data_IF_953358336479
#
_entry.id   IF_953358336479
#
_cell.length_a   1.000
_cell.length_b   1.000
_cell.length_c   1.000
_cell.angle_alpha   90.00
_cell.angle_beta   90.00
_cell.angle_gamma   90.00
#
_symmetry.space_group_name_H-M   'P 1'
#
loop_
_entity.id
_entity.type
_entity.pdbx_description
1 polymer ?
#
# COMPACT_ATOMS: atom_id res chain seq x y z
N UNK A 1 6.61 -41.68 24.69
CA UNK A 1 5.39 -41.17 24.27
C UNK A 1 5.47 -39.08 24.49
N UNK A 2 5.99 -38.38 23.75
CA UNK A 2 5.81 -37.28 24.40
C UNK A 2 4.29 -36.24 24.05
N UNK A 3 4.06 -35.69 25.06
CA UNK A 3 2.44 -35.22 24.62
C UNK A 3 3.09 -33.84 24.10
N UNK A 4 3.14 -33.28 22.89
CA UNK A 4 3.22 -31.80 22.74
C UNK A 4 1.83 -31.19 23.44
N UNK A 5 2.26 -30.46 24.40
CA UNK A 5 0.88 -29.50 24.69
C UNK A 5 1.06 -28.69 23.67
N UNK A 6 0.16 -28.12 23.11
CA UNK A 6 -0.16 -27.11 21.98
C UNK A 6 -0.40 -26.17 23.15
N UNK A 7 0.55 -25.20 23.24
CA UNK A 7 0.14 -24.10 23.68
C UNK A 7 -0.33 -23.06 22.64
N UNK A 8 -2.01 -23.00 23.28
CA UNK A 8 -2.99 -22.06 22.43
C UNK A 8 -2.36 -20.70 23.54
N UNK A 9 -1.40 -20.28 22.74
CA UNK A 9 -1.67 -18.75 23.39
C UNK A 9 -2.67 -17.80 22.77
N UNK A 10 -3.17 -17.69 23.93
CA UNK A 10 -4.38 -17.02 24.14
C UNK A 10 -4.38 -15.33 23.61
N UNK A 11 -4.34 -15.14 21.91
CA UNK A 11 -4.23 -14.17 21.29
C UNK A 11 -4.52 -13.11 21.38
N UNK A 12 -4.50 -11.68 22.14
CA UNK A 12 -4.96 -10.25 23.12
C UNK A 12 -5.69 -9.81 21.22
N UNK A 13 -6.46 -9.03 22.12
CA UNK A 13 -7.08 -8.51 21.07
C UNK A 13 -7.03 -7.31 19.57
N UNK A 14 -5.99 -6.94 19.89
CA UNK A 14 -5.02 -6.55 18.80
C UNK A 14 -4.47 -7.63 18.16
N UNK A 15 -3.73 -8.69 18.70
CA UNK A 15 -3.70 -10.11 17.53
C UNK A 15 -4.32 -10.66 16.84
N UNK A 16 -5.91 -10.79 17.47
CA UNK A 16 -7.19 -10.68 16.80
C UNK A 16 -7.63 -10.04 15.81
N UNK A 17 -7.21 -8.88 16.07
CA UNK A 17 -7.96 -8.03 15.20
C UNK A 17 -6.58 -8.23 13.79
N UNK A 18 -5.07 -8.21 14.11
CA UNK A 18 -4.56 -8.07 12.82
C UNK A 18 -4.86 -9.39 12.02
N UNK A 19 -5.14 -10.71 12.73
CA UNK A 19 -5.73 -12.17 12.35
C UNK A 19 -6.88 -11.96 11.44
N UNK A 20 -7.66 -11.19 12.04
CA UNK A 20 -9.09 -10.69 11.66
C UNK A 20 -9.23 -10.41 10.43
N UNK A 21 -7.82 -9.35 10.19
CA UNK A 21 -7.76 -8.48 8.87
C UNK A 21 -8.01 -8.95 8.03
N UNK A 22 -6.89 -10.45 8.18
CA UNK A 22 -6.21 -11.30 6.82
C UNK A 22 -8.00 -11.81 6.63
N UNK A 23 -8.04 -12.91 7.67
CA UNK A 23 -9.03 -13.77 8.05
C UNK A 23 -10.57 -13.15 7.36
N UNK A 24 -11.43 -11.92 7.60
CA UNK A 24 -12.05 -10.92 7.14
C UNK A 24 -12.03 -10.62 5.76
N UNK A 25 -10.76 -10.64 5.59
CA UNK A 25 -10.22 -10.27 3.92
C UNK A 25 -10.14 -11.55 3.19
N UNK A 26 -10.41 -12.53 3.78
CA UNK A 26 -10.39 -13.77 3.01
C UNK A 26 -9.38 -14.37 2.52
N UNK A 27 -8.10 -13.77 2.93
CA UNK A 27 -7.05 -13.89 2.20
C UNK A 27 -6.46 -15.38 2.35
N UNK A 28 -6.66 -16.25 1.74
CA UNK A 28 -5.74 -17.88 1.64
C UNK A 28 -4.46 -17.59 1.25
N UNK A 29 -3.80 -18.69 1.70
CA UNK A 29 -2.08 -18.80 1.18
C UNK A 29 -1.77 -18.76 0.00
N UNK A 30 -2.34 -18.80 -0.73
CA UNK A 30 -2.80 -18.68 -2.55
C UNK A 30 -3.08 -17.79 -2.88
N UNK A 31 -4.07 -16.64 -1.99
CA UNK A 31 -5.07 -15.54 -2.52
C UNK A 31 -3.51 -14.71 -3.31
N UNK A 32 -3.69 -13.46 -4.48
CA UNK A 32 -2.92 -13.04 -4.66
C UNK A 32 -3.77 -11.55 -4.41
N UNK A 33 -2.97 -10.27 -3.79
CA UNK A 33 -3.78 -9.28 -3.62
C UNK A 33 -2.91 -7.95 -3.68
N UNK A 34 -3.85 -6.47 -3.82
CA UNK A 34 -2.67 -5.71 -4.19
C UNK A 34 -3.37 -4.89 -3.16
N UNK A 35 -1.98 -4.30 -2.16
CA UNK A 35 -2.27 -3.07 -1.05
C UNK A 35 -2.14 -1.52 -1.72
N UNK A 36 -2.72 -0.78 -1.21
CA UNK A 36 -2.49 0.38 -1.76
C UNK A 36 -2.40 1.55 -0.09
N UNK A 37 -1.59 2.53 -0.14
CA UNK A 37 -1.15 3.40 1.00
C UNK A 37 -1.53 5.03 0.74
N UNK A 38 -2.95 5.06 1.05
CA UNK A 38 -3.41 6.31 1.00
C UNK A 38 -3.30 7.40 2.30
N UNK A 39 -2.58 8.25 2.03
CA UNK A 39 -2.29 9.41 3.23
C UNK A 39 -2.67 10.60 2.61
N UNK A 40 -3.24 11.37 3.67
CA UNK A 40 -3.58 12.77 3.10
C UNK A 40 -2.43 14.11 3.78
N UNK A 41 -1.70 14.62 3.40
CA UNK A 41 -1.05 16.19 3.48
C UNK A 41 -1.80 16.86 3.64
N UNK A 42 -3.11 17.05 2.45
CA UNK A 42 -3.65 18.25 2.89
C UNK A 42 -4.43 18.77 4.50
N UNK A 43 -4.80 17.55 4.50
CA UNK A 43 -5.68 17.55 5.87
C UNK A 43 -4.67 17.48 7.01
N UNK A 44 -3.59 17.31 7.08
CA UNK A 44 -2.09 17.58 8.12
C UNK A 44 -1.82 19.15 7.82
N UNK A 45 -2.59 19.91 7.26
CA UNK A 45 -1.73 21.21 6.82
C UNK A 45 -0.81 21.23 5.99
N UNK A 46 -0.24 20.43 5.36
CA UNK A 46 0.57 20.99 4.14
C UNK A 46 -0.14 20.74 2.52
N UNK A 47 0.05 22.11 2.19
CA UNK A 47 -0.40 22.69 0.77
C UNK A 47 0.33 21.61 -0.12
N UNK A 48 -0.82 21.98 -1.24
CA UNK A 48 -0.54 21.12 -2.40
C UNK A 48 0.82 21.45 -3.05
N UNK A 49 1.36 22.88 -2.86
CA UNK A 49 2.86 23.57 -3.02
C UNK A 49 3.86 22.77 -2.85
N UNK A 50 3.22 22.64 -1.34
CA UNK A 50 4.52 21.76 -0.75
C UNK A 50 5.04 20.09 -0.70
N UNK A 51 4.34 19.65 -1.22
CA UNK A 51 3.67 18.34 -1.94
C UNK A 51 3.93 18.08 -3.65
N UNK A 52 4.06 19.37 -3.77
CA UNK A 52 4.30 19.19 -5.54
C UNK A 52 5.88 19.54 -5.48
N UNK A 53 6.12 20.05 -4.30
CA UNK A 53 7.64 20.27 -4.33
C UNK A 53 8.33 19.62 -3.93
N UNK A 54 8.26 18.38 -3.40
CA UNK A 54 8.96 17.48 -2.78
C UNK A 54 9.20 16.04 -3.45
N UNK A 55 7.61 16.43 -4.32
CA UNK A 55 7.22 14.91 -5.03
C UNK A 55 7.98 15.17 -6.62
N UNK A 56 7.74 16.74 -6.67
CA UNK A 56 9.24 16.94 -7.87
C UNK A 56 10.46 17.04 -7.63
N UNK A 57 10.75 17.26 -6.21
CA UNK A 57 12.33 16.76 -6.68
C UNK A 57 12.99 15.53 -6.35
N UNK A 58 12.18 14.58 -6.06
CA UNK A 58 12.28 13.23 -5.81
C UNK A 58 11.96 12.67 -7.22
N UNK A 59 11.36 12.79 -8.20
CA UNK A 59 11.09 13.33 -9.60
C UNK A 59 9.72 11.84 -9.63
N UNK A 60 9.20 11.98 -8.81
CA UNK A 60 8.09 11.30 -9.29
C UNK A 60 6.89 12.18 -9.51
N UNK A 61 5.65 11.59 -10.09
CA UNK A 61 4.56 11.97 -10.51
C UNK A 61 3.77 12.74 -8.81
N UNK A 62 3.23 14.27 -9.27
CA UNK A 62 2.82 14.82 -8.34
C UNK A 62 1.91 15.04 -8.12
N UNK A 63 0.94 14.20 -8.88
CA UNK A 63 -0.38 14.00 -8.59
C UNK A 63 -0.46 12.50 -8.30
N UNK A 64 -0.47 11.67 -8.93
CA UNK A 64 -0.77 10.03 -9.12
C UNK A 64 -0.93 9.62 -8.04
N UNK A 65 0.47 9.87 -7.12
CA UNK A 65 0.56 8.73 -5.94
C UNK A 65 -0.65 9.50 -4.58
N UNK A 66 -0.53 10.54 -4.82
CA UNK A 66 -1.59 11.50 -3.92
C UNK A 66 -2.99 11.13 -4.36
N UNK A 67 -3.30 11.57 -5.63
CA UNK A 67 -4.78 11.36 -5.78
C UNK A 67 -4.86 10.19 -6.36
N UNK A 68 -4.50 8.73 -5.86
CA UNK A 68 -4.74 7.57 -6.40
C UNK A 68 -5.63 7.47 -7.79
N UNK A 69 -5.68 8.15 -8.71
CA UNK A 69 -6.31 8.32 -9.97
C UNK A 69 -6.57 6.74 -10.53
N UNK A 70 -7.95 5.96 -10.70
CA UNK A 70 -7.99 4.67 -11.61
C UNK A 70 -7.35 4.55 -12.98
N UNK A 71 -7.37 5.35 -13.81
CA UNK A 71 -6.56 4.86 -14.51
C UNK A 71 -5.18 4.60 -14.64
N UNK A 72 -4.44 5.15 -13.29
CA UNK A 72 -2.86 5.18 -12.70
C UNK A 72 -2.72 3.12 -12.20
N UNK A 73 -4.06 2.96 -11.07
CA UNK A 73 -4.09 1.99 -10.43
C UNK A 73 -4.01 1.07 -11.24
N UNK A 74 -5.30 0.80 -12.79
CA UNK A 74 -5.28 0.13 -13.79
C UNK A 74 -4.37 0.22 -14.56
N UNK A 75 -3.29 0.99 -14.72
CA UNK A 75 -1.99 1.04 -15.38
C UNK A 75 -1.22 0.51 -15.02
N UNK A 76 -1.21 -0.01 -13.75
CA UNK A 76 -0.02 -0.84 -12.84
C UNK A 76 -0.35 -2.09 -12.79
N UNK A 77 -1.93 -2.45 -12.65
CA UNK A 77 -2.06 -3.64 -12.12
C UNK A 77 -2.70 -4.52 -13.70
N UNK A 78 -3.20 -3.97 -14.06
CA UNK A 78 -3.44 -4.48 -15.64
C UNK A 78 -2.32 -5.12 -16.15
N UNK A 79 -1.64 -5.23 -16.15
CA UNK A 79 0.06 -5.76 -16.87
C UNK A 79 0.45 -6.60 -16.09
N UNK A 80 0.01 -6.57 -14.32
CA UNK A 80 0.28 -7.73 -13.77
C UNK A 80 -0.58 -9.20 -13.44
N UNK A 81 -1.89 -8.79 -14.59
CA UNK A 81 -3.60 -9.46 -14.62
C UNK A 81 -3.35 -9.73 -12.72
N UNK A 82 -3.25 -8.15 -12.52
CA UNK A 82 -3.80 -7.86 -10.54
C UNK A 82 -4.99 -6.77 -10.91
N UNK A 83 -5.80 -6.72 -11.84
CA UNK A 83 -6.80 -5.89 -12.08
C UNK A 83 -8.20 -6.33 -11.45
N UNK A 84 -8.64 -7.73 -11.50
CA UNK A 84 -9.16 -8.85 -10.86
C UNK A 84 -9.19 -9.50 -9.46
N UNK A 85 -8.08 -9.21 -8.86
CA UNK A 85 -7.85 -9.38 -7.80
C UNK A 85 -8.09 -8.34 -6.37
N UNK A 86 -8.51 -9.01 -4.97
CA UNK A 86 -8.89 -8.24 -3.84
C UNK A 86 -7.84 -6.58 -4.01
N UNK A 87 -8.25 -5.50 -3.60
CA UNK A 87 -7.75 -4.59 -3.28
C UNK A 87 -7.94 -3.70 -2.39
N UNK A 88 -6.88 -3.93 -1.48
CA UNK A 88 -6.69 -3.12 -0.30
C UNK A 88 -6.71 -2.02 0.17
N UNK A 89 -6.86 -0.91 1.07
CA UNK A 89 -6.27 0.12 1.62
C UNK A 89 -6.18 0.10 3.08
N UNK A 90 -4.59 0.85 2.68
CA UNK A 90 -4.57 1.39 4.36
C UNK A 90 -4.41 2.95 4.17
N UNK A 91 -5.16 3.15 5.17
CA UNK A 91 -5.17 4.56 5.83
C UNK A 91 -4.57 5.31 6.66
N UNK A 92 -4.45 6.70 7.04
CA UNK A 92 -4.55 7.38 8.12
C UNK A 92 -6.00 7.72 9.00
N UNK A 93 -6.80 7.65 7.79
CA UNK A 93 -8.10 7.77 8.09
C UNK A 93 -8.40 9.25 7.94
N UNK A 94 -7.79 10.15 7.54
CA UNK A 94 -8.17 11.90 7.45
C UNK A 94 -8.91 11.79 6.17
N UNK A 95 -8.54 11.29 5.10
CA UNK A 95 -9.15 11.50 3.81
C UNK A 95 -9.61 10.19 3.39
N UNK A 96 -11.18 10.03 3.71
CA UNK A 96 -11.85 8.72 2.57
C UNK A 96 -12.31 9.12 1.54
N UNK A 97 -12.06 10.48 0.85
CA UNK A 97 -12.52 10.28 -0.38
C UNK A 97 -11.72 9.07 -1.45
N UNK A 98 -10.57 8.61 -1.30
CA UNK A 98 -10.08 7.60 -1.92
C UNK A 98 -10.60 5.81 -2.41
N UNK A 99 -11.18 5.75 -0.73
CA UNK A 99 -11.86 5.01 -0.12
C UNK A 99 -13.35 4.82 -1.00
N UNK A 100 -13.86 5.93 -0.49
CA UNK A 100 -15.46 6.31 -0.98
C UNK A 100 -15.62 5.73 -2.64
N UNK A 101 -14.21 6.51 -3.34
CA UNK A 101 -14.57 5.99 -4.85
C UNK A 101 -13.72 5.04 -5.45
N UNK A 102 -12.89 4.40 -5.07
CA UNK A 102 -12.70 3.52 -5.03
C UNK A 102 -13.87 2.13 -4.52
N UNK A 103 -14.59 1.84 -3.70
CA UNK A 103 -15.69 1.13 -3.15
C UNK A 103 -16.80 1.30 -4.09
N UNK A 104 -17.28 2.85 -4.76
CA UNK A 104 -18.16 2.91 -5.48
C UNK A 104 -17.96 2.74 -7.39
N UNK A 105 -16.26 1.97 -7.70
CA UNK A 105 -16.17 1.99 -8.76
C UNK A 105 -16.88 0.95 -9.53
N UNK A 106 -17.31 1.15 -10.44
CA UNK A 106 -17.76 -0.29 -11.13
C UNK A 106 -17.24 -1.44 -11.61
N UNK A 107 -15.82 -1.31 -11.61
CA UNK A 107 -14.93 -2.15 -11.76
C UNK A 107 -14.73 -2.84 -10.41
N UNK A 108 -13.77 -1.90 -9.73
CA UNK A 108 -13.43 -2.17 -8.48
C UNK A 108 -13.62 -2.44 -6.88
N UNK A 109 -15.27 -2.06 -7.11
CA UNK A 109 -15.98 -1.81 -5.62
C UNK A 109 -16.46 -2.93 -5.45
N UNK A 110 -16.44 -4.22 -6.28
CA UNK A 110 -16.73 -5.62 -5.53
C UNK A 110 -15.72 -6.24 -4.73
N UNK A 111 -14.48 -5.78 -4.94
CA UNK A 111 -13.17 -6.92 -4.48
C UNK A 111 -12.36 -5.39 -3.75
N UNK A 112 -12.78 -4.45 -4.12
CA UNK A 112 -12.01 -3.34 -3.20
C UNK A 112 -12.32 -3.31 -1.55
N UNK A 113 -11.60 -3.36 -0.50
CA UNK A 113 -12.12 -2.93 1.07
C UNK A 113 -10.53 -2.41 1.62
N UNK A 114 -11.11 -1.76 2.32
CA UNK A 114 -10.50 -0.57 2.73
C UNK A 114 -10.14 -1.53 4.53
N UNK A 115 -8.85 -1.78 4.59
CA UNK A 115 -8.48 -2.60 5.83
C UNK A 115 -9.34 -1.94 7.20
N UNK A 116 -9.54 -2.45 8.07
CA UNK A 116 -9.99 -2.49 9.07
C UNK A 116 -9.37 -1.40 10.11
N UNK A 117 -9.13 -0.57 9.68
CA UNK A 117 -8.46 0.38 10.46
C UNK A 117 -8.55 0.11 12.36
N UNK A 118 -7.19 0.66 12.62
CA UNK A 118 -6.55 -0.07 14.29
C UNK A 118 -5.49 -0.57 14.82
N UNK A 119 -4.61 -0.88 13.89
CA UNK A 119 -3.31 -1.67 14.35
C UNK A 119 -2.54 -1.31 13.17
N UNK A 120 -1.81 -0.39 13.17
CA UNK A 120 -0.38 0.19 12.28
C UNK A 120 0.78 -1.11 12.16
N UNK A 121 0.71 -2.16 13.07
CA UNK A 121 1.41 -3.72 12.75
C UNK A 121 0.58 -4.63 11.49
N UNK A 122 -0.78 -4.66 11.78
CA UNK A 122 -1.42 -5.13 10.91
C UNK A 122 -1.45 -4.78 9.64
N UNK A 123 -1.56 -3.73 9.50
CA UNK A 123 -1.37 -2.86 7.92
C UNK A 123 0.21 -2.92 7.57
N UNK A 124 1.27 -2.75 8.27
CA UNK A 124 2.11 -3.08 8.04
C UNK A 124 2.43 -4.41 7.04
N UNK A 125 2.10 -5.62 8.19
CA UNK A 125 2.31 -6.64 7.96
C UNK A 125 1.02 -7.30 6.33
N UNK A 126 0.08 -7.06 6.33
CA UNK A 126 -0.63 -7.10 5.40
C UNK A 126 -0.16 -5.95 4.21
N UNK A 127 0.74 -4.66 4.10
CA UNK A 127 1.11 -4.10 3.08
C UNK A 127 2.53 -4.93 2.69
N UNK A 128 3.52 -5.20 3.80
CA UNK A 128 4.49 -6.00 2.93
C UNK A 128 4.47 -7.10 2.43
N UNK A 129 3.34 -8.24 3.17
CA UNK A 129 2.94 -9.18 2.43
C UNK A 129 1.99 -9.57 1.03
N UNK A 130 1.59 -8.32 0.23
CA UNK A 130 0.92 -8.17 -1.03
C UNK A 130 1.51 -8.64 -2.23
N UNK A 131 1.49 -9.09 -3.03
CA UNK A 131 1.87 -9.32 -4.23
C UNK A 131 2.36 -7.55 -4.63
N UNK A 132 1.52 -6.75 -4.98
CA UNK A 132 1.52 -5.39 -5.24
C UNK A 132 1.50 -4.71 -4.38
N UNK A 133 2.69 -3.53 -3.81
CA UNK A 133 2.28 -2.32 -3.22
C UNK A 133 1.99 -1.40 -3.82
N UNK A 134 1.16 -0.63 -3.96
CA UNK A 134 1.05 1.14 -4.26
C UNK A 134 1.29 1.92 -2.95
N UNK A 135 2.52 2.56 -2.96
CA UNK A 135 2.87 2.91 -1.78
C UNK A 135 2.85 5.11 -1.68
N UNK A 136 2.65 5.49 -1.27
CA UNK A 136 2.80 7.42 -1.27
C UNK A 136 4.58 7.62 -0.72
N UNK A 137 4.92 8.59 -1.53
CA UNK A 137 6.45 8.58 -1.60
C UNK A 137 6.92 9.26 -0.43
N UNK A 138 5.65 10.52 0.11
CA UNK A 138 6.27 11.11 0.69
C UNK A 138 5.97 10.73 2.32
N UNK A 139 5.00 9.37 2.52
CA UNK A 139 4.86 8.40 3.78
C UNK A 139 6.22 8.09 4.20
N UNK A 140 7.27 7.93 5.18
CA UNK A 140 8.13 7.15 6.03
C UNK A 140 6.93 5.90 6.49
N UNK A 141 5.67 5.98 6.30
CA UNK A 141 5.52 4.26 6.44
C UNK A 141 5.14 3.76 5.56
N UNK A 142 5.21 4.26 4.22
CA UNK A 142 5.11 3.37 2.93
C UNK A 142 6.46 2.94 2.50
N UNK A 143 8.02 4.27 2.97
CA UNK A 143 8.86 4.02 2.35
C UNK A 143 9.21 2.65 3.41
N UNK A 144 9.60 2.41 5.08
CA UNK A 144 9.41 1.55 5.62
C UNK A 144 9.29 0.15 4.90
N UNK A 145 7.46 0.03 4.68
CA UNK A 145 6.81 -1.09 3.64
C UNK A 145 7.68 -1.19 2.48
N UNK A 146 8.12 -0.49 2.08
CA UNK A 146 9.16 -0.98 0.24
C UNK A 146 10.50 -1.48 0.95
N UNK A 147 11.67 -0.38 2.27
CA UNK A 147 12.37 -1.23 2.23
C UNK A 147 12.27 -2.71 3.28
N UNK A 148 11.72 -2.88 3.27
CA UNK A 148 10.93 -4.02 4.01
C UNK A 148 10.68 -5.06 2.95
N UNK A 149 10.06 -4.80 2.10
CA UNK A 149 9.82 -5.45 0.38
C UNK A 149 10.99 -5.84 -0.31
N UNK A 150 11.98 -5.12 -0.32
CA UNK A 150 13.02 -5.04 -0.54
C UNK A 150 13.85 -5.66 0.03
N UNK A 151 13.72 -5.82 0.92
CA UNK A 151 14.68 -6.72 1.58
C UNK A 151 14.65 -8.28 1.54
N UNK A 152 13.57 -8.79 1.23
CA UNK A 152 12.49 -10.16 1.72
C UNK A 152 12.69 -10.47 -0.01
N UNK A 153 13.21 -9.34 -1.06
CA UNK A 153 13.14 -10.22 -2.26
C UNK A 153 11.61 -9.71 -2.95
N UNK A 154 10.33 -9.00 -2.50
CA UNK A 154 9.44 -8.80 -3.58
C UNK A 154 9.62 -7.42 -4.46
N UNK A 155 9.20 -7.47 -5.62
CA UNK A 155 9.39 -7.40 -6.72
C UNK A 155 8.41 -5.95 -6.93
N UNK A 156 7.45 -5.95 -7.13
CA UNK A 156 6.20 -5.04 -7.41
C UNK A 156 5.95 -4.18 -6.42
N UNK A 157 6.48 -3.44 -5.96
CA UNK A 157 6.55 -2.11 -5.23
C UNK A 157 6.83 -0.71 -5.81
N UNK A 158 5.59 -0.22 -5.61
CA UNK A 158 5.36 1.19 -6.29
C UNK A 158 5.38 2.22 -5.94
N UNK A 159 6.58 2.61 -5.13
CA UNK A 159 6.21 3.63 -4.32
C UNK A 159 6.64 5.36 -4.74
N UNK A 160 7.59 4.75 -6.26
CA UNK A 160 7.93 5.93 -6.79
C UNK A 160 7.47 6.01 -8.02
N UNK A 161 6.14 6.19 -8.23
CA UNK A 161 5.64 5.85 -9.72
C UNK A 161 5.63 7.24 -10.26
N UNK A 162 6.06 7.05 -11.82
CA UNK A 162 6.10 8.31 -12.86
C UNK A 162 5.19 7.70 -14.00
N UNK A 163 5.49 9.08 -15.22
CA UNK A 163 4.88 8.50 -15.83
C UNK A 163 6.00 8.67 -17.10
N UNK A 164 6.60 7.41 -17.72
CA UNK A 164 7.42 7.87 -18.77
C UNK A 164 7.02 7.08 -20.15
N UNK A 165 6.67 8.05 -21.35
CA UNK A 165 6.58 7.51 -22.44
C UNK A 165 5.26 7.02 -22.70
N UNK A 166 4.05 7.80 -22.21
CA UNK A 166 2.64 7.46 -21.32
C UNK A 166 2.52 6.76 -20.68
N UNK A 167 3.73 5.92 -19.55
CA UNK A 167 2.86 4.61 -19.46
C UNK A 167 3.63 4.75 -17.47
N UNK A 168 2.69 4.39 -16.59
CA UNK A 168 3.47 4.19 -15.16
C UNK A 168 4.72 3.20 -15.39
N UNK A 169 5.39 4.15 -14.38
CA UNK A 169 6.79 2.79 -14.12
C UNK A 169 7.20 3.60 -12.83
N UNK A 170 8.24 2.39 -11.62
CA UNK A 170 9.01 2.81 -10.72
C UNK A 170 9.73 3.07 -11.64
N UNK A 171 10.69 3.75 -10.80
CA UNK A 171 12.59 3.94 -11.17
C UNK A 171 13.92 3.97 -10.01
N UNK A 172 12.94 3.33 -8.75
CA UNK A 172 13.23 3.55 -7.43
C UNK A 172 13.21 1.55 -6.89
N UNK A 173 14.05 0.95 -7.69
CA UNK A 173 14.20 -0.74 -7.28
C UNK A 173 15.68 -1.08 -6.76
N UNK A 174 16.50 -0.13 -6.15
CA UNK A 174 17.79 -0.87 -5.87
C UNK A 174 17.71 0.21 -4.08
N UNK A 175 18.68 -0.35 -3.61
CA UNK A 175 18.84 -0.43 -2.30
C UNK A 175 19.58 1.34 -2.04
N UNK A 176 19.85 2.10 -3.25
CA UNK A 176 20.33 3.59 -2.35
C UNK A 176 19.27 3.84 -2.97
N UNK A 177 18.43 3.71 -3.58
CA UNK A 177 17.33 4.67 -3.79
C UNK A 177 15.87 4.41 -1.92
N UNK A 178 16.16 2.94 -1.94
CA UNK A 178 15.07 2.94 -0.71
C UNK A 178 15.63 3.66 0.48
N UNK A 179 17.11 3.89 1.03
CA UNK A 179 17.62 3.45 2.30
C UNK A 179 18.06 5.19 1.99
N UNK A 180 18.29 5.98 1.11
CA UNK A 180 19.18 6.92 1.08
C UNK A 180 17.91 8.56 0.36
N UNK A 181 16.94 7.95 -0.31
CA UNK A 181 15.77 9.23 -0.64
C UNK A 181 15.47 9.97 0.46
N UNK A 182 15.68 9.66 1.60
CA UNK A 182 15.07 10.92 2.39
C UNK A 182 16.37 11.67 3.30
N UNK A 183 16.83 11.17 2.81
CA UNK A 183 18.75 11.87 3.45
C UNK A 183 18.76 12.94 2.62
N UNK A 184 17.69 14.16 3.01
CA UNK A 184 17.70 15.33 2.56
C UNK A 184 18.17 16.39 3.40
#
# INVERSE_FOLDING_TARGET
MFELMEARADLNEETRAACNSMQSASIGQDTRYTVIHSRSFAKEGRGKEVSDHVLGSMGVDTTGPVELPAHMIAAILTPLNMDSEPLFMITDGNDMAHSDRLSSHPYWGRHFSLAPGGDVFADLILAVMSDVFIGNPMSTFSTLIAQIRYALGFRFTYLHPRVVDGKWETFCEDEECFYNLHNV
#
